data_IF_852177515091
#
_entry.id   IF_852177515091
#
_cell.length_a   1.000
_cell.length_b   1.000
_cell.length_c   1.000
_cell.angle_alpha   90.00
_cell.angle_beta   90.00
_cell.angle_gamma   90.00
#
_symmetry.space_group_name_H-M   'P 1'
#
loop_
_entity.id
_entity.type
_entity.pdbx_description
1 polymer ?
#
# COMPACT_ATOMS: atom_id res chain seq x y z
N UNK A 1 33.76 -6.63 15.92
CA UNK A 1 32.83 -6.75 16.82
C UNK A 1 31.58 -6.64 16.42
N UNK A 2 30.50 -7.24 16.01
CA UNK A 2 29.26 -6.06 16.11
C UNK A 2 28.75 -5.68 17.23
N UNK A 3 28.49 -4.86 17.17
CA UNK A 3 27.43 -3.62 18.28
C UNK A 3 26.48 -4.17 18.45
N UNK A 4 26.54 -5.16 19.59
CA UNK A 4 24.71 -5.65 19.73
C UNK A 4 24.03 -4.38 20.25
N UNK A 5 23.48 -3.50 19.36
CA UNK A 5 22.42 -2.40 19.90
C UNK A 5 21.74 -3.29 20.55
N UNK A 6 21.36 -2.63 22.37
CA UNK A 6 21.31 -3.05 23.12
C UNK A 6 19.63 -3.86 22.93
N UNK A 7 19.08 -4.64 23.31
CA UNK A 7 17.93 -5.75 23.16
C UNK A 7 16.90 -4.05 23.40
N UNK A 8 16.67 -3.37 24.21
CA UNK A 8 16.05 -2.09 24.25
C UNK A 8 15.93 -1.74 23.40
N UNK A 9 17.03 -1.09 22.25
CA UNK A 9 16.71 -0.28 21.18
C UNK A 9 16.26 -1.49 20.13
N UNK A 10 16.23 -2.75 19.84
CA UNK A 10 15.91 -3.32 18.84
C UNK A 10 14.47 -3.37 19.09
N UNK A 11 13.77 -3.32 20.68
CA UNK A 11 12.83 -3.43 20.86
C UNK A 11 11.61 -2.70 20.52
N UNK A 12 12.31 -1.23 21.12
CA UNK A 12 12.31 0.59 20.29
C UNK A 12 12.03 0.00 18.97
N UNK A 13 12.47 -0.54 18.27
CA UNK A 13 12.39 -0.04 17.36
C UNK A 13 11.17 -1.25 15.89
N UNK A 14 11.07 -2.52 17.00
CA UNK A 14 10.03 -3.17 16.39
C UNK A 14 8.72 -2.17 16.86
N UNK A 15 8.74 -2.05 17.62
CA UNK A 15 7.38 -1.52 18.41
C UNK A 15 7.12 -0.10 17.35
N UNK A 16 7.93 1.11 17.25
CA UNK A 16 7.85 1.84 16.30
C UNK A 16 7.21 1.42 14.83
N UNK A 17 7.92 0.00 14.57
CA UNK A 17 7.24 -0.56 13.12
C UNK A 17 6.16 -1.10 13.08
N UNK A 18 6.01 -1.68 14.10
CA UNK A 18 4.03 -2.47 14.16
C UNK A 18 3.30 -0.80 14.64
N UNK A 19 3.51 0.07 15.20
CA UNK A 19 2.54 1.30 15.41
C UNK A 19 2.48 2.00 14.25
N UNK A 20 3.92 2.02 12.72
CA UNK A 20 3.58 2.75 11.92
C UNK A 20 2.49 1.24 10.66
N UNK A 21 2.88 0.50 11.04
CA UNK A 21 1.98 -0.43 10.38
C UNK A 21 0.72 -0.58 10.43
N UNK A 22 0.30 -0.43 11.50
CA UNK A 22 -1.28 -0.25 12.60
C UNK A 22 -1.73 1.10 11.98
N UNK A 23 -1.19 2.43 11.80
CA UNK A 23 -1.27 3.36 11.30
C UNK A 23 -1.76 3.63 9.53
N UNK A 24 -0.62 2.67 8.97
CA UNK A 24 -1.57 2.07 7.46
C UNK A 24 -2.54 1.54 7.27
N UNK A 25 -2.76 0.40 8.22
CA UNK A 25 -4.11 -0.78 8.22
C UNK A 25 -5.04 0.37 8.37
N UNK A 26 -5.45 1.03 9.49
CA UNK A 26 -6.10 2.71 9.55
C UNK A 26 -6.44 3.54 8.57
N UNK A 27 -5.62 3.55 7.71
CA UNK A 27 -5.35 4.66 6.59
C UNK A 27 -6.09 3.84 5.49
N UNK A 28 -5.67 2.62 4.90
CA UNK A 28 -5.87 1.41 3.92
C UNK A 28 -7.44 1.13 4.05
N UNK A 29 -7.81 0.86 5.45
CA UNK A 29 -9.14 0.76 5.61
C UNK A 29 -10.25 1.49 5.20
N UNK A 30 -9.85 3.05 5.74
CA UNK A 30 -10.54 4.25 5.62
C UNK A 30 -10.64 3.98 4.07
N UNK A 31 -9.75 4.54 3.40
CA UNK A 31 -9.74 4.42 2.34
C UNK A 31 -10.55 3.16 1.17
N UNK A 32 -10.46 2.42 1.84
CA UNK A 32 -11.20 0.93 1.37
C UNK A 32 -13.02 1.24 1.53
N UNK A 33 -13.35 1.57 3.02
CA UNK A 33 -14.47 1.92 3.13
C UNK A 33 -15.51 3.33 2.58
N UNK A 34 -14.17 4.18 2.10
CA UNK A 34 -14.58 5.25 1.10
C UNK A 34 -14.87 4.86 -0.32
N UNK A 35 -14.31 3.91 -0.90
CA UNK A 35 -13.96 3.50 -2.33
C UNK A 35 -14.66 2.76 -2.69
N UNK A 36 -15.86 1.84 -1.11
CA UNK A 36 -16.62 0.53 -1.80
C UNK A 36 -17.93 2.21 -1.56
N UNK A 37 -18.24 3.31 -0.82
CA UNK A 37 -18.89 3.55 -1.20
C UNK A 37 -19.43 4.44 -1.84
N UNK A 38 -18.35 5.45 -2.66
CA UNK A 38 -18.28 5.87 -3.96
C UNK A 38 -19.09 4.55 -4.99
N UNK A 39 -18.55 3.87 -5.17
CA UNK A 39 -18.94 2.49 -5.82
C UNK A 39 -20.42 2.64 -5.58
N UNK A 40 -20.79 2.72 -4.50
CA UNK A 40 -22.06 1.71 -4.16
C UNK A 40 -23.06 3.00 -5.03
N UNK A 41 -22.61 4.37 -4.50
CA UNK A 41 -23.71 5.50 -4.83
C UNK A 41 -23.74 5.47 -6.42
N UNK A 42 -22.85 4.82 -7.25
CA UNK A 42 -22.55 5.08 -8.65
C UNK A 42 -23.67 4.55 -9.57
N UNK A 43 -24.54 4.66 -10.61
CA UNK A 43 -25.36 4.01 -10.69
C UNK A 43 -24.98 2.85 -11.55
N UNK A 44 -26.06 1.69 -11.28
CA UNK A 44 -25.69 0.36 -11.78
C UNK A 44 -25.24 0.33 -13.18
N UNK A 45 -25.45 1.09 -14.27
CA UNK A 45 -24.54 0.65 -15.72
C UNK A 45 -23.93 1.08 -15.69
N UNK A 46 -22.97 1.94 -14.68
CA UNK A 46 -21.41 2.44 -14.61
C UNK A 46 -20.66 1.86 -13.65
N UNK A 47 -21.16 0.64 -12.55
CA UNK A 47 -20.54 0.42 -11.85
C UNK A 47 -19.44 -0.40 -12.56
N UNK A 48 -19.19 -1.06 -13.64
CA UNK A 48 -18.23 -2.08 -14.42
C UNK A 48 -17.40 -1.17 -14.61
N UNK A 49 -17.27 -0.12 -15.44
CA UNK A 49 -16.32 0.71 -15.52
C UNK A 49 -15.66 2.10 -14.65
N UNK A 50 -16.27 1.69 -13.44
CA UNK A 50 -16.53 2.69 -12.55
C UNK A 50 -14.88 2.64 -11.97
N UNK A 51 -13.66 3.99 -11.74
CA UNK A 51 -12.81 3.87 -11.36
C UNK A 51 -12.06 3.60 -10.11
N UNK A 52 -13.50 3.53 -9.10
CA UNK A 52 -13.27 3.07 -7.67
C UNK A 52 -13.53 1.47 -7.27
N UNK A 53 -13.46 1.01 -8.60
CA UNK A 53 -13.47 -0.62 -8.55
C UNK A 53 -11.89 -0.98 -8.57
N UNK A 54 -11.10 -0.15 -9.48
CA UNK A 54 -9.74 -0.42 -9.65
C UNK A 54 -9.05 0.01 -8.30
N UNK A 55 -9.39 1.24 -7.64
CA UNK A 55 -8.83 1.45 -6.42
C UNK A 55 -9.13 0.24 -5.23
N UNK A 56 -10.37 -0.37 -4.95
CA UNK A 56 -10.67 -1.10 -4.60
C UNK A 56 -9.90 -2.18 -4.45
N UNK A 57 -9.44 -3.12 -5.15
CA UNK A 57 -8.80 -3.94 -5.64
C UNK A 57 -7.52 -3.78 -5.31
N UNK A 58 -7.06 -2.47 -5.38
CA UNK A 58 -5.56 -2.06 -4.96
C UNK A 58 -5.62 -2.14 -3.25
N UNK A 59 -6.49 -1.66 -2.76
CA UNK A 59 -6.80 -1.56 -1.41
C UNK A 59 -7.00 -2.60 -0.46
N UNK A 60 -7.51 -3.47 -1.17
CA UNK A 60 -7.99 -4.87 -0.68
C UNK A 60 -6.50 -6.04 -0.91
N UNK A 61 -5.90 -5.87 -2.10
CA UNK A 61 -4.61 -6.28 -2.09
C UNK A 61 -3.75 -5.88 -1.29
N UNK A 62 -3.60 -4.66 -0.76
CA UNK A 62 -2.41 -4.16 0.43
C UNK A 62 -2.76 -4.59 1.81
N UNK A 63 -3.64 -4.21 2.33
CA UNK A 63 -4.88 -5.39 3.54
C UNK A 63 -4.32 -6.60 3.63
N UNK A 64 -4.58 -7.39 2.33
CA UNK A 64 -4.34 -8.83 2.18
C UNK A 64 -3.19 -9.05 2.61
N UNK A 65 -1.51 -7.93 1.88
CA UNK A 65 -0.49 -8.40 2.26
C UNK A 65 -0.11 -8.16 4.02
N UNK A 66 -0.57 -7.13 4.24
CA UNK A 66 -0.58 -7.07 6.11
C UNK A 66 -1.06 -8.27 6.53
N UNK A 67 -2.34 -8.61 6.06
CA UNK A 67 -2.75 -10.16 6.95
C UNK A 67 -1.55 -11.15 6.77
N UNK A 68 -0.45 -10.95 5.56
CA UNK A 68 -0.06 -12.57 5.32
C UNK A 68 1.65 -11.89 5.68
N UNK A 69 1.94 -10.81 6.00
CA UNK A 69 2.82 -9.99 6.97
C UNK A 69 3.84 -10.21 5.08
N UNK A 70 3.43 -9.56 4.29
CA UNK A 70 4.43 -9.19 3.14
C UNK A 70 3.80 -7.88 2.68
N UNK A 71 3.33 -7.50 3.22
CA UNK A 71 3.47 -5.60 3.33
C UNK A 71 4.66 -5.07 3.45
N UNK A 72 5.46 -4.23 2.51
CA UNK A 72 6.38 -3.49 2.31
C UNK A 72 7.45 -4.08 1.52
N UNK A 73 6.97 -5.26 0.97
CA UNK A 73 7.63 -6.24 0.01
C UNK A 73 7.19 -5.88 -1.24
N UNK A 74 8.37 -5.41 -2.40
CA UNK A 74 7.81 -4.99 -3.37
C UNK A 74 7.40 -6.28 -4.31
N UNK A 75 6.01 -6.21 -4.87
CA UNK A 75 5.31 -7.36 -5.89
C UNK A 75 6.36 -7.61 -7.27
N UNK A 76 6.88 -6.83 -7.84
CA UNK A 76 7.46 -7.35 -9.03
C UNK A 76 8.99 -7.64 -8.50
N UNK A 77 9.71 -6.97 -8.03
CA UNK A 77 11.03 -7.92 -7.29
C UNK A 77 11.52 -8.44 -6.32
N UNK A 78 10.50 -8.30 -5.14
CA UNK A 78 10.64 -8.92 -3.83
C UNK A 78 11.68 -7.90 -2.99
N UNK A 79 12.31 -6.73 -3.65
CA UNK A 79 12.86 -6.48 -2.51
C UNK A 79 11.64 -5.30 -1.32
N UNK A 80 12.47 -4.46 -0.71
CA UNK A 80 11.84 -4.05 0.65
C UNK A 80 11.21 -2.64 -0.15
N UNK A 81 9.99 -2.15 0.31
CA UNK A 81 9.71 -0.88 -0.28
C UNK A 81 10.02 0.05 1.16
N UNK A 82 10.80 1.53 1.03
CA UNK A 82 10.65 2.18 1.96
C UNK A 82 9.79 2.81 2.74
N UNK A 83 9.66 2.76 4.18
CA UNK A 83 9.17 3.20 4.78
C UNK A 83 8.04 4.39 4.30
N UNK A 84 8.59 5.03 4.46
CA UNK A 84 8.77 6.69 3.91
C UNK A 84 7.40 6.66 2.52
N UNK A 85 7.71 5.98 1.89
CA UNK A 85 7.14 5.86 0.34
C UNK A 85 5.79 5.17 0.89
N UNK A 86 5.32 3.91 2.20
CA UNK A 86 4.34 3.37 1.89
C UNK A 86 3.62 4.69 3.13
N UNK A 87 4.43 5.01 3.81
CA UNK A 87 3.37 6.16 4.55
C UNK A 87 2.64 7.25 3.20
N UNK A 88 2.81 7.40 2.35
CA UNK A 88 2.70 8.44 1.23
C UNK A 88 1.44 7.70 0.57
N UNK A 89 1.66 6.57 0.44
CA UNK A 89 1.25 5.59 -0.71
C UNK A 89 0.75 4.15 -0.44
N UNK A 90 0.35 3.84 0.63
CA UNK A 90 -0.10 2.36 1.10
C UNK A 90 -0.53 2.01 0.12
N UNK A 91 -1.28 2.10 -0.24
CA UNK A 91 -1.66 1.04 -1.52
C UNK A 91 -0.98 0.43 -2.88
N UNK A 92 0.54 1.33 -3.18
CA UNK A 92 1.29 1.38 -3.86
C UNK A 92 2.38 0.08 -3.19
N UNK A 93 2.23 -1.33 -4.08
CA UNK A 93 3.03 -2.49 -3.80
C UNK A 93 4.56 -2.68 -4.36
N UNK A 94 4.65 -1.70 -4.91
CA UNK A 94 5.70 -1.41 -5.98
C UNK A 94 7.17 -0.97 -5.79
N UNK A 95 8.21 -0.91 -5.84
CA UNK A 95 9.41 0.06 -5.10
C UNK A 95 9.36 1.24 -6.37
N UNK A 96 10.65 2.04 -6.71
CA UNK A 96 10.46 2.97 -7.56
C UNK A 96 10.67 2.73 -8.42
N UNK A 97 11.75 1.31 -8.81
CA UNK A 97 12.19 1.26 -10.08
C UNK A 97 10.80 0.28 -10.63
N UNK A 98 10.49 -0.77 -10.17
CA UNK A 98 9.14 -1.49 -10.66
C UNK A 98 8.07 -0.06 -11.19
N UNK A 99 7.44 0.08 -10.37
CA UNK A 99 6.69 1.52 -10.52
C UNK A 99 7.19 1.99 -12.24
N UNK A 100 8.35 2.89 -11.97
CA UNK A 100 8.49 3.42 -13.31
C UNK A 100 8.74 2.50 -14.60
N UNK A 101 9.37 0.94 -14.55
CA UNK A 101 8.90 -0.16 -15.63
C UNK A 101 7.44 -0.36 -15.93
N UNK A 102 6.56 -0.24 -14.84
CA UNK A 102 5.05 -0.59 -15.30
C UNK A 102 4.63 0.76 -15.79
N UNK A 103 4.66 2.04 -15.64
CA UNK A 103 4.60 3.45 -16.07
C UNK A 103 5.34 3.15 -17.64
N UNK A 104 5.94 2.79 -17.72
CA UNK A 104 6.84 2.75 -19.38
C UNK A 104 6.37 1.59 -19.63
N UNK A 105 5.59 0.48 -19.82
CA UNK A 105 5.06 -0.35 -20.56
C UNK A 105 2.95 0.19 -20.64
N UNK A 106 2.90 0.98 -19.46
CA UNK A 106 1.05 1.00 -19.34
C UNK A 106 1.06 2.06 -20.13
N UNK A 107 1.80 3.28 -20.41
CA UNK A 107 1.78 4.66 -20.80
C UNK A 107 1.51 5.64 -19.44
N UNK A 108 1.73 7.18 -19.76
CA UNK A 108 1.44 7.55 -18.58
C UNK A 108 0.02 7.71 -18.03
N UNK A 109 0.05 6.77 -17.00
CA UNK A 109 -1.00 7.28 -16.52
C UNK A 109 -1.24 8.67 -15.56
N UNK A 110 -3.03 8.86 -15.80
CA UNK A 110 -3.51 10.52 -15.90
C UNK A 110 -3.22 10.41 -14.01
N UNK A 111 -2.55 10.75 -13.26
CA UNK A 111 -2.40 11.57 -12.19
C UNK A 111 -4.22 11.94 -11.97
N UNK A 112 -5.06 11.21 -11.27
CA UNK A 112 -6.19 11.54 -10.43
C UNK A 112 -5.82 12.93 -8.98
N UNK A 113 -5.63 13.86 -9.74
CA UNK A 113 -5.51 15.23 -8.88
C UNK A 113 -7.35 15.54 -8.67
#
# INVERSE_FOLDING_TARGET
MADIRSVHALMRAHDRHEAQLDTLRDLLTERLAAARAELAQAPAALRRTHPARRRIGELEAALDRMERGLYGICRGCGAFIEMSVLLHAPQDQECAECRRASERRAGPRRAAV
#
